data_IF_376646483819
#
_entry.id   IF_376646483819
#
_cell.length_a   1.000
_cell.length_b   1.000
_cell.length_c   1.000
_cell.angle_alpha   90.00
_cell.angle_beta   90.00
_cell.angle_gamma   90.00
#
_symmetry.space_group_name_H-M   'P 1'
#
loop_
_entity.id
_entity.type
_entity.pdbx_description
1 polymer ?
#
# COMPACT_ATOMS: atom_id res chain seq x y z
N UNK A 1 -12.97 -78.76 -22.87
CA UNK A 1 -12.40 -77.43 -23.21
C UNK A 1 -13.32 -75.98 -22.66
N UNK A 2 -14.34 -75.83 -22.20
CA UNK A 2 -15.29 -74.87 -21.59
C UNK A 2 -14.93 -74.34 -20.00
N UNK A 3 -13.84 -75.00 -19.64
CA UNK A 3 -13.58 -74.66 -18.02
C UNK A 3 -12.80 -73.28 -17.51
N UNK A 4 -11.54 -73.73 -18.81
CA UNK A 4 -10.82 -72.54 -18.67
C UNK A 4 -11.11 -71.28 -19.15
N UNK A 5 -12.08 -71.03 -20.08
CA UNK A 5 -12.30 -69.58 -20.54
C UNK A 5 -13.06 -69.13 -18.80
N UNK A 6 -13.71 -69.75 -18.36
CA UNK A 6 -14.52 -68.68 -17.01
C UNK A 6 -13.63 -68.56 -16.25
N UNK A 7 -12.80 -68.92 -16.04
CA UNK A 7 -11.34 -68.42 -14.90
C UNK A 7 -10.71 -66.94 -14.89
N UNK A 8 -10.07 -66.86 -16.23
CA UNK A 8 -9.53 -65.53 -17.16
C UNK A 8 -10.70 -64.14 -16.95
N UNK A 9 -11.43 -64.70 -17.27
CA UNK A 9 -12.97 -63.60 -17.69
C UNK A 9 -13.03 -62.63 -16.01
N UNK A 10 -12.82 -63.70 -15.10
CA UNK A 10 -13.35 -62.74 -13.78
C UNK A 10 -12.13 -62.63 -12.85
N UNK A 11 -11.24 -62.92 -13.12
CA UNK A 11 -9.44 -62.30 -13.18
C UNK A 11 -9.26 -60.62 -13.51
N UNK A 12 -9.61 -60.93 -14.75
CA UNK A 12 -9.60 -59.35 -15.36
C UNK A 12 -10.44 -58.59 -14.94
N UNK A 13 -11.83 -59.01 -14.89
CA UNK A 13 -12.49 -57.81 -14.05
C UNK A 13 -12.49 -57.50 -12.88
N UNK A 14 -12.08 -58.07 -11.83
CA UNK A 14 -11.42 -57.85 -10.42
C UNK A 14 -10.38 -57.05 -10.30
N UNK A 15 -9.66 -56.81 -11.23
CA UNK A 15 -8.19 -56.05 -11.84
C UNK A 15 -8.41 -54.85 -11.76
N UNK A 16 -9.37 -54.59 -12.91
CA UNK A 16 -9.47 -53.48 -13.53
C UNK A 16 -10.71 -52.70 -13.04
N UNK A 17 -11.53 -53.17 -11.87
CA UNK A 17 -12.47 -52.52 -10.35
C UNK A 17 -11.18 -51.76 -9.65
N UNK A 18 -10.14 -52.39 -9.38
CA UNK A 18 -9.52 -51.63 -8.48
C UNK A 18 -8.39 -50.46 -9.02
N UNK A 19 -7.99 -50.47 -10.44
CA UNK A 19 -7.41 -49.84 -11.48
C UNK A 19 -8.30 -48.49 -11.38
N UNK A 20 -9.74 -48.88 -11.35
CA UNK A 20 -10.65 -47.35 -11.38
C UNK A 20 -10.47 -46.47 -10.12
N UNK A 21 -10.79 -46.97 -9.31
CA UNK A 21 -11.19 -46.91 -7.80
C UNK A 21 -9.54 -45.65 -7.67
N UNK A 22 -8.36 -46.27 -7.52
CA UNK A 22 -7.26 -45.66 -7.70
C UNK A 22 -7.30 -44.05 -8.20
N UNK A 23 -8.19 -44.03 -9.27
CA UNK A 23 -8.05 -42.87 -9.94
C UNK A 23 -8.96 -41.73 -9.82
N UNK A 24 -9.58 -41.81 -8.68
CA UNK A 24 -10.58 -40.73 -8.30
C UNK A 24 -10.54 -40.15 -7.03
N UNK A 25 -8.89 -40.84 -6.43
CA UNK A 25 -8.00 -40.02 -5.21
C UNK A 25 -7.43 -39.00 -5.72
N UNK A 26 -7.07 -39.34 -6.78
CA UNK A 26 -6.21 -37.89 -7.02
C UNK A 26 -6.61 -36.51 -7.34
N UNK A 27 -7.87 -36.18 -7.09
CA UNK A 27 -8.37 -34.79 -8.13
C UNK A 27 -8.26 -33.86 -6.79
N UNK A 28 -7.89 -33.91 -5.62
CA UNK A 28 -8.11 -33.03 -4.77
C UNK A 28 -6.64 -32.57 -4.05
N UNK A 29 -6.01 -32.37 -4.72
CA UNK A 29 -5.22 -31.47 -4.54
C UNK A 29 -5.54 -29.75 -5.01
N UNK A 30 -5.96 -29.42 -3.70
CA UNK A 30 -6.75 -28.31 -4.17
C UNK A 30 -5.27 -27.34 -4.41
N UNK A 31 -5.57 -25.90 -4.90
CA UNK A 31 -4.92 -25.16 -4.98
C UNK A 31 -4.40 -24.34 -3.67
N UNK A 32 -3.64 -24.54 -3.00
CA UNK A 32 -3.03 -24.87 -1.94
C UNK A 32 -2.62 -23.15 -2.53
N UNK A 33 -3.50 -21.85 -2.65
CA UNK A 33 -2.63 -20.67 -3.20
C UNK A 33 -1.57 -20.71 -2.52
N UNK A 34 -1.04 -20.42 -3.22
CA UNK A 34 0.85 -20.03 -2.92
C UNK A 34 0.62 -18.98 -1.49
N UNK A 35 1.53 -19.25 0.26
CA UNK A 35 1.15 -18.37 0.59
C UNK A 35 1.50 -17.01 0.87
N UNK A 36 0.36 -16.07 0.71
CA UNK A 36 1.21 -14.60 0.14
C UNK A 36 2.85 -14.76 0.47
N UNK A 37 3.30 -14.77 -0.82
CA UNK A 37 4.78 -14.34 -0.94
C UNK A 37 4.18 -13.21 0.24
N UNK A 38 5.73 -13.59 1.05
CA UNK A 38 5.77 -12.29 2.46
C UNK A 38 6.28 -10.89 1.24
N UNK A 39 5.53 -10.72 0.94
CA UNK A 39 5.61 -9.32 0.71
C UNK A 39 5.84 -8.57 1.89
N UNK A 40 7.18 -8.35 2.07
CA UNK A 40 7.85 -7.53 3.03
C UNK A 40 6.57 -6.55 3.72
N UNK A 41 6.60 -6.83 4.88
CA UNK A 41 5.43 -6.76 5.65
C UNK A 41 5.57 -4.81 5.19
N UNK A 42 4.88 -4.67 4.31
CA UNK A 42 4.74 -3.00 3.87
C UNK A 42 4.64 -2.50 4.94
N UNK A 43 5.40 -1.45 5.69
CA UNK A 43 5.06 -0.52 6.63
C UNK A 43 4.00 0.28 6.38
N UNK A 44 2.93 0.36 7.28
CA UNK A 44 1.49 0.82 7.41
C UNK A 44 1.82 2.19 8.55
N UNK A 45 1.55 2.97 8.08
CA UNK A 45 0.78 4.37 8.81
C UNK A 45 -0.71 4.88 9.20
N UNK A 46 -1.29 5.20 9.88
CA UNK A 46 -2.57 5.58 9.61
C UNK A 46 -2.67 6.46 11.22
N UNK A 47 -4.03 7.90 11.21
CA UNK A 47 -3.80 8.61 11.90
C UNK A 47 -4.75 10.26 10.99
N UNK A 48 -4.29 10.99 11.68
CA UNK A 48 -4.09 12.16 11.09
C UNK A 48 -2.80 13.13 10.50
N UNK A 49 -3.39 13.40 9.39
CA UNK A 49 -2.14 14.94 8.93
C UNK A 49 -3.33 16.54 8.58
N UNK A 50 -1.88 17.17 8.86
CA UNK A 50 -2.41 18.51 8.71
C UNK A 50 -1.18 18.98 8.04
N UNK A 51 -1.52 19.72 6.66
CA UNK A 51 -0.37 20.20 6.19
C UNK A 51 -0.94 22.04 5.84
N UNK A 52 -0.26 22.96 5.86
CA UNK A 52 -0.43 24.11 5.94
C UNK A 52 0.91 24.70 4.90
N UNK A 53 0.44 25.34 3.77
CA UNK A 53 1.13 26.54 3.18
C UNK A 53 1.11 27.98 3.12
N UNK A 54 2.06 28.72 3.90
CA UNK A 54 2.36 29.91 4.54
C UNK A 54 1.74 30.68 2.94
N UNK A 55 1.43 30.43 1.95
CA UNK A 55 1.07 30.95 0.06
C UNK A 55 -0.12 32.01 0.23
N UNK A 56 -0.42 33.28 -0.34
CA UNK A 56 -1.36 34.05 -0.61
C UNK A 56 -2.05 33.59 -1.62
N UNK A 57 -3.37 33.56 -1.29
CA UNK A 57 -3.90 33.41 0.23
C UNK A 57 -3.28 31.75 0.82
N UNK A 58 -2.92 32.00 2.41
CA UNK A 58 -3.04 30.28 2.85
C UNK A 58 -3.50 29.66 2.46
N UNK A 59 -3.21 28.36 2.02
CA UNK A 59 -3.75 26.78 2.06
C UNK A 59 -3.85 26.09 3.29
N UNK A 60 -4.54 25.67 3.45
CA UNK A 60 -4.89 24.39 5.01
C UNK A 60 -5.22 23.19 4.59
N UNK A 61 -5.00 22.14 4.74
CA UNK A 61 -5.51 21.02 4.27
C UNK A 61 -5.24 19.65 5.91
N UNK A 62 -6.93 19.43 6.17
CA UNK A 62 -6.64 18.27 7.07
C UNK A 62 -7.22 16.94 6.82
N UNK A 63 -6.58 15.93 7.07
CA UNK A 63 -7.40 14.88 6.73
C UNK A 63 -7.08 13.77 7.34
N UNK A 64 -7.72 12.52 7.77
CA UNK A 64 -7.39 11.42 8.23
C UNK A 64 -6.72 10.19 6.99
N UNK A 65 -5.93 9.51 7.20
CA UNK A 65 -5.09 9.04 6.34
C UNK A 65 -4.57 7.27 6.66
N UNK A 66 -4.03 6.66 5.64
CA UNK A 66 -3.93 5.36 5.74
C UNK A 66 -2.72 5.52 4.08
N UNK A 67 -1.19 4.79 4.67
CA UNK A 67 -0.17 5.02 4.24
C UNK A 67 0.56 3.89 4.37
N UNK A 68 0.72 3.00 3.16
CA UNK A 68 1.16 1.86 3.03
C UNK A 68 2.36 1.81 2.18
N UNK A 69 3.74 0.96 2.05
CA UNK A 69 4.54 0.92 1.44
C UNK A 69 5.86 1.69 1.86
N UNK A 70 6.83 1.85 0.45
CA UNK A 70 8.01 3.15 0.91
C UNK A 70 7.71 3.73 -0.15
N UNK A 71 9.41 4.76 -0.20
CA UNK A 71 9.52 5.94 -1.42
C UNK A 71 9.50 5.88 -2.38
N UNK A 72 9.66 4.36 -3.12
CA UNK A 72 9.17 3.69 -4.19
C UNK A 72 8.12 2.78 -4.90
N UNK A 73 7.26 2.74 -3.80
CA UNK A 73 6.06 1.82 -3.99
C UNK A 73 5.03 2.05 -3.00
N UNK A 74 3.89 2.60 -3.21
CA UNK A 74 2.70 2.49 -2.32
C UNK A 74 1.80 2.95 -2.40
N UNK A 75 0.81 3.54 -1.34
CA UNK A 75 -0.61 3.58 -1.46
C UNK A 75 -0.90 4.55 0.20
N UNK A 76 -1.50 5.96 -0.62
CA UNK A 76 -1.59 6.87 0.40
C UNK A 76 -3.16 7.14 0.37
N UNK A 77 -4.17 6.82 1.08
CA UNK A 77 -6.03 7.07 1.07
C UNK A 77 -5.64 8.24 2.32
N UNK A 78 -6.63 9.00 1.74
CA UNK A 78 -6.90 10.46 2.51
C UNK A 78 -8.63 10.36 2.37
N UNK A 79 -9.28 10.69 3.88
CA UNK A 79 -10.24 10.81 4.34
C UNK A 79 -10.53 12.02 5.06
N UNK A 80 -12.05 12.01 5.09
CA UNK A 80 -12.80 13.27 5.62
C UNK A 80 -12.86 12.24 6.96
N UNK A 81 -13.04 13.26 8.32
CA UNK A 81 -13.36 12.44 9.64
C UNK A 81 -14.39 11.75 9.81
N UNK A 82 -15.32 11.98 8.65
CA UNK A 82 -16.79 10.88 8.70
C UNK A 82 -16.44 9.41 7.63
N UNK A 83 -14.57 9.11 7.49
CA UNK A 83 -14.33 8.09 6.50
C UNK A 83 -14.71 8.14 5.22
N UNK A 84 -15.40 8.92 4.81
CA UNK A 84 -15.31 8.83 2.77
C UNK A 84 -13.94 9.39 2.57
N UNK A 85 -13.37 8.57 1.39
CA UNK A 85 -12.29 8.59 0.87
C UNK A 85 -12.66 9.90 -0.04
N UNK A 86 -11.61 11.23 0.02
CA UNK A 86 -11.43 12.50 -0.24
C UNK A 86 -10.29 12.16 -1.56
N UNK A 87 -9.45 11.10 -1.63
CA UNK A 87 -8.09 11.10 -2.57
C UNK A 87 -7.40 9.29 -2.40
N UNK A 88 -7.17 9.03 -3.09
CA UNK A 88 -6.03 7.80 -3.28
C UNK A 88 -5.34 8.21 -4.00
N UNK A 89 -3.96 8.54 -3.38
CA UNK A 89 -2.85 8.03 -4.68
C UNK A 89 -1.82 6.64 -4.50
N UNK A 90 -1.78 6.83 -5.54
CA UNK A 90 -0.66 4.84 -5.88
C UNK A 90 0.52 5.25 -6.72
N UNK A 91 2.01 5.12 -6.23
CA UNK A 91 3.05 5.09 -6.65
C UNK A 91 4.01 3.82 -6.97
N UNK A 92 4.10 3.98 -7.82
CA UNK A 92 5.46 2.69 -8.39
C UNK A 92 6.50 2.89 -9.09
N UNK A 93 7.65 2.74 -9.30
CA UNK A 93 8.71 2.58 -10.47
C UNK A 93 8.79 3.64 -11.13
N UNK A 94 8.56 4.89 -10.70
CA UNK A 94 8.54 6.63 -11.36
C UNK A 94 7.23 7.10 -11.61
N UNK A 95 6.52 6.38 -11.73
CA UNK A 95 4.89 7.19 -12.15
C UNK A 95 4.03 6.79 -10.86
N UNK A 96 3.58 8.09 -11.01
CA UNK A 96 2.44 8.07 -10.19
C UNK A 96 0.37 8.79 -9.88
N UNK A 97 -0.17 7.76 -9.54
CA UNK A 97 -1.53 8.12 -9.82
C UNK A 97 -2.54 9.31 -8.36
N UNK A 98 -3.20 9.68 -8.76
CA UNK A 98 -4.11 10.61 -8.36
C UNK A 98 -5.64 10.30 -8.43
N UNK A 99 -6.34 9.85 -7.98
CA UNK A 99 -8.09 9.46 -7.88
C UNK A 99 -8.42 10.35 -6.56
N UNK A 100 -9.57 11.40 -6.69
CA UNK A 100 -10.17 12.89 -6.10
C UNK A 100 -11.52 12.10 -6.34
N UNK A 101 -12.02 11.98 -4.99
CA UNK A 101 -13.47 11.85 -5.09
C UNK A 101 -14.22 12.74 -5.86
N UNK A 102 -15.34 11.82 -6.51
CA UNK A 102 -16.31 13.12 -7.66
C UNK A 102 -15.32 12.80 -9.27
N UNK A 103 -14.00 12.03 -9.28
CA UNK A 103 -13.77 12.30 -10.81
C UNK A 103 -13.81 11.13 -11.13
N UNK A 104 -13.79 10.93 -12.67
CA UNK A 104 -14.38 9.44 -12.71
C UNK A 104 -12.78 8.52 -13.13
N UNK A 105 -11.62 9.30 -13.80
CA UNK A 105 -10.74 8.83 -14.35
C UNK A 105 -9.90 9.76 -13.55
N UNK A 106 -8.84 8.71 -12.80
CA UNK A 106 -7.53 9.30 -12.01
C UNK A 106 -6.64 10.30 -13.25
N UNK A 107 -6.03 11.27 -12.46
CA UNK A 107 -4.76 11.76 -12.85
C UNK A 107 -3.41 11.15 -12.91
N UNK A 108 -2.57 11.57 -13.94
CA UNK A 108 -1.48 10.54 -14.23
C UNK A 108 -0.22 11.93 -13.48
N UNK A 109 0.89 11.12 -13.59
CA UNK A 109 2.12 11.86 -13.16
C UNK A 109 3.69 11.13 -13.63
N UNK A 110 4.29 11.89 -13.71
CA UNK A 110 5.49 11.22 -13.88
C UNK A 110 6.49 10.61 -12.63
N UNK A 111 5.94 10.96 -11.43
CA UNK A 111 6.48 10.91 -10.51
C UNK A 111 5.75 11.35 -9.35
N UNK A 112 6.14 10.80 -7.92
CA UNK A 112 5.44 10.96 -6.71
C UNK A 112 5.33 12.71 -6.31
N UNK A 113 6.72 12.97 -6.74
CA UNK A 113 7.16 14.40 -6.14
C UNK A 113 6.57 15.18 -6.94
N UNK A 114 5.87 15.16 -8.62
CA UNK A 114 5.57 16.36 -9.32
C UNK A 114 3.89 16.26 -8.94
N UNK A 115 3.48 14.83 -8.50
CA UNK A 115 1.96 14.91 -8.06
C UNK A 115 1.78 16.16 -6.81
N UNK A 116 3.00 15.23 -5.57
CA UNK A 116 2.71 16.16 -3.88
C UNK A 116 2.82 17.57 -4.71
N UNK A 117 3.72 17.92 -5.13
CA UNK A 117 4.12 19.76 -5.38
C UNK A 117 2.79 20.09 -6.13
N UNK A 118 2.03 19.61 -7.12
CA UNK A 118 0.91 19.81 -7.81
C UNK A 118 -0.32 20.02 -7.31
N UNK A 119 -0.24 18.78 -6.19
CA UNK A 119 -1.55 18.78 -5.07
C UNK A 119 -1.77 19.89 -3.91
N UNK A 120 -0.71 19.89 -3.22
CA UNK A 120 -0.16 21.20 -2.09
C UNK A 120 0.58 22.18 -2.76
N UNK A 121 1.27 22.36 -3.59
CA UNK A 121 2.07 23.14 -3.94
C UNK A 121 3.17 23.76 -3.52
N UNK A 122 3.67 22.64 -2.90
CA UNK A 122 5.45 22.46 -1.77
C UNK A 122 5.68 21.47 -2.16
N UNK A 123 6.76 21.30 -2.10
CA UNK A 123 7.83 20.07 -2.51
C UNK A 123 7.75 19.86 -1.05
N UNK A 124 7.50 18.41 -0.84
CA UNK A 124 7.65 17.31 0.71
C UNK A 124 8.55 16.44 0.44
N UNK A 125 9.17 16.19 0.75
CA UNK A 125 10.22 15.22 1.04
C UNK A 125 10.41 13.95 1.19
N UNK A 126 9.02 13.08 0.33
CA UNK A 126 8.54 11.96 0.18
C UNK A 126 10.20 10.93 1.31
N UNK A 127 11.06 10.52 0.59
CA UNK A 127 12.16 10.23 1.28
C UNK A 127 12.89 10.07 2.38
N UNK A 128 12.56 10.87 3.10
CA UNK A 128 12.40 11.73 4.14
C UNK A 128 11.72 11.76 5.08
N UNK A 129 10.18 12.11 4.77
CA UNK A 129 9.04 11.30 5.45
C UNK A 129 9.10 10.19 6.16
N UNK A 130 9.09 9.04 4.94
CA UNK A 130 9.47 7.84 5.63
C UNK A 130 10.42 7.57 6.69
N UNK A 131 11.08 8.13 6.18
CA UNK A 131 12.27 7.68 7.32
C UNK A 131 12.09 8.19 8.90
N UNK A 132 11.36 9.53 8.77
CA UNK A 132 10.86 10.07 10.09
C UNK A 132 9.49 9.11 10.34
N UNK A 133 8.99 9.00 9.84
CA UNK A 133 7.56 8.21 9.88
C UNK A 133 8.43 6.87 11.16
N UNK A 134 9.13 6.37 10.54
CA UNK A 134 10.29 4.91 11.30
C UNK A 134 10.67 5.67 12.29
N UNK A 135 10.79 6.66 12.85
CA UNK A 135 11.20 7.89 14.08
C UNK A 135 13.42 7.81 13.97
N UNK A 136 13.39 7.62 12.01
CA UNK A 136 14.93 7.66 11.79
C UNK A 136 15.34 9.05 11.70
N UNK A 137 16.19 9.40 12.04
CA UNK A 137 16.58 11.12 11.59
C UNK A 137 17.06 10.82 9.93
N UNK A 138 16.25 11.84 9.21
CA UNK A 138 16.91 12.16 7.90
C UNK A 138 16.85 13.00 7.42
N UNK A 139 17.93 13.88 6.97
CA UNK A 139 18.04 14.85 6.37
C UNK A 139 17.16 16.01 4.94
N UNK A 140 16.60 16.26 5.08
CA UNK A 140 16.22 17.29 3.78
C UNK A 140 16.41 18.41 3.67
N UNK A 141 16.63 19.18 2.22
CA UNK A 141 16.57 20.42 2.16
C UNK A 141 15.97 21.59 2.57
N UNK A 142 16.32 21.98 3.62
CA UNK A 142 15.28 23.33 4.07
C UNK A 142 14.29 22.88 4.54
N UNK A 143 14.18 21.34 5.08
CA UNK A 143 13.06 20.79 6.17
C UNK A 143 13.39 20.95 7.71
N UNK A 144 12.85 21.23 8.41
CA UNK A 144 13.47 20.62 10.00
C UNK A 144 12.29 19.94 10.46
N UNK A 145 12.84 18.80 11.44
CA UNK A 145 12.02 17.96 11.79
C UNK A 145 11.84 17.56 13.53
N UNK A 146 10.90 17.84 14.05
CA UNK A 146 11.05 17.06 15.38
C UNK A 146 10.00 15.91 15.72
N UNK A 147 11.23 15.03 16.08
CA UNK A 147 10.44 13.87 16.29
C UNK A 147 10.61 13.34 18.33
N UNK A 148 11.01 13.92 18.64
CA UNK A 148 11.27 13.78 20.28
C UNK A 148 9.89 13.15 20.69
N UNK A 149 8.84 13.24 19.66
CA UNK A 149 7.42 13.02 20.17
C UNK A 149 6.73 11.77 19.12
N UNK A 150 7.56 11.43 18.60
CA UNK A 150 7.50 10.52 17.44
C UNK A 150 6.66 8.75 17.93
N UNK A 151 7.85 8.49 18.89
CA UNK A 151 7.10 7.39 19.92
C UNK A 151 5.67 7.78 20.55
N UNK A 152 5.03 8.93 20.61
CA UNK A 152 3.92 9.01 21.61
C UNK A 152 3.25 9.36 19.76
N UNK A 153 3.59 9.05 18.65
CA UNK A 153 2.55 9.57 17.35
C UNK A 153 2.39 11.02 16.65
N UNK A 154 3.60 11.66 17.36
CA UNK A 154 3.18 13.19 16.84
C UNK A 154 4.67 13.25 16.22
N UNK A 155 4.59 13.73 14.52
CA UNK A 155 5.70 14.07 13.79
C UNK A 155 5.41 16.07 13.54
N UNK A 156 6.00 16.71 13.80
CA UNK A 156 6.06 17.71 13.07
C UNK A 156 7.69 17.85 12.10
N UNK A 157 7.04 18.89 10.98
CA UNK A 157 7.94 19.45 9.71
C UNK A 157 8.05 20.47 9.47
N UNK A 158 8.61 21.40 9.17
CA UNK A 158 8.63 22.79 8.74
C UNK A 158 9.38 22.99 7.50
N UNK A 159 9.23 23.36 6.12
CA UNK A 159 9.71 23.65 5.52
C UNK A 159 10.21 25.45 5.57
N UNK A 160 11.62 25.39 6.37
CA UNK A 160 11.49 27.53 5.95
C UNK A 160 12.62 28.42 5.32
N UNK A 161 13.44 26.78 4.28
CA UNK A 161 14.11 27.83 3.15
C UNK A 161 13.49 28.07 2.28
N UNK A 162 12.71 27.98 1.71
CA UNK A 162 12.15 28.20 0.33
C UNK A 162 10.40 28.54 0.78
N UNK A 163 10.11 29.81 -0.11
CA UNK A 163 8.75 30.54 -0.34
C UNK A 163 7.70 29.53 -1.54
N UNK A 164 6.43 29.69 -0.65
CA UNK A 164 5.98 29.65 0.34
C UNK A 164 6.57 28.58 1.34
N UNK A 165 6.59 29.03 2.49
CA UNK A 165 7.31 28.05 3.85
C UNK A 165 5.84 27.27 3.94
N UNK A 166 6.59 26.00 4.94
CA UNK A 166 5.22 24.91 4.89
C UNK A 166 5.28 24.24 5.94
N UNK A 167 4.38 23.58 6.65
CA UNK A 167 4.30 23.21 8.31
C UNK A 167 3.56 21.25 7.80
N UNK A 168 4.08 20.61 8.19
CA UNK A 168 3.52 18.96 7.93
C UNK A 168 3.18 18.89 9.68
N UNK A 169 1.81 18.46 9.88
CA UNK A 169 1.97 17.77 11.26
C UNK A 169 1.16 16.56 10.70
N UNK A 170 1.74 15.89 11.69
CA UNK A 170 1.38 14.14 11.39
C UNK A 170 0.50 13.51 12.94
N UNK A 171 0.06 12.57 12.96
CA UNK A 171 -0.51 12.17 14.36
C UNK A 171 -1.13 10.63 14.18
N UNK A 172 -0.06 10.23 14.51
CA UNK A 172 -0.39 8.35 14.22
C UNK A 172 -1.23 8.04 15.34
N UNK A 173 -1.95 7.18 14.80
CA UNK A 173 -2.52 6.06 15.33
C UNK A 173 -1.82 4.72 15.69
N UNK A 174 -2.27 4.41 17.17
CA UNK A 174 -1.65 3.11 17.90
C UNK A 174 -2.13 1.68 17.63
#
# INVERSE_FOLDING_TARGET
MLFLARFHLRLVVRFGGLLAAACVLAGCAGMVGAPPSEAAAQARWQGRMAIKVFSVPVKAFTSDFVLTGNPEQGELTLMSPLGNTLAQLQWAAGAARLKTAGTDAPAHFDSLDGLVLQATGTTLPVTALFAWLQGAQATAVGWEVELENIAAGRLIARQLAQEPQAELKIFLER
#
